data_IF_166222338789
#
_entry.id   IF_166222338789
#
_cell.length_a   1.000
_cell.length_b   1.000
_cell.length_c   1.000
_cell.angle_alpha   90.00
_cell.angle_beta   90.00
_cell.angle_gamma   90.00
#
_symmetry.space_group_name_H-M   'P 1'
#
loop_
_entity.id
_entity.type
_entity.pdbx_description
1 polymer ?
#
# COMPACT_ATOMS: atom_id res chain seq x y z
N UNK A 1 -35.99 -37.02 75.68
CA UNK A 1 -35.43 -36.09 76.12
C UNK A 1 -33.99 -35.50 75.65
N UNK A 2 -33.83 -34.25 76.02
CA UNK A 2 -32.79 -33.19 75.61
C UNK A 2 -33.12 -32.27 74.39
N UNK A 3 -32.72 -31.08 74.50
CA UNK A 3 -33.12 -29.83 73.93
C UNK A 3 -31.80 -29.10 73.16
N UNK A 4 -32.03 -28.56 71.62
CA UNK A 4 -31.84 -27.30 71.69
C UNK A 4 -32.21 -27.09 70.13
N UNK A 5 -32.60 -26.08 70.04
CA UNK A 5 -32.34 -24.71 69.85
C UNK A 5 -32.57 -23.90 68.37
N UNK A 6 -33.33 -23.42 68.19
CA UNK A 6 -33.77 -22.97 66.72
C UNK A 6 -32.63 -21.93 66.69
N UNK A 7 -31.95 -21.40 65.31
CA UNK A 7 -31.88 -20.11 64.70
C UNK A 7 -32.01 -19.96 63.52
N UNK A 8 -32.54 -18.88 63.13
CA UNK A 8 -33.37 -18.28 61.69
C UNK A 8 -31.84 -17.82 61.12
N UNK A 9 -31.64 -18.28 59.68
CA UNK A 9 -30.83 -17.03 59.31
C UNK A 9 -30.88 -16.71 57.83
N UNK A 10 -30.94 -16.16 56.84
CA UNK A 10 -31.77 -15.62 55.58
C UNK A 10 -30.89 -15.72 55.09
N UNK A 11 -30.82 -16.81 53.75
CA UNK A 11 -30.09 -17.24 53.09
C UNK A 11 -29.73 -15.93 52.21
N UNK A 12 -28.87 -15.32 51.79
CA UNK A 12 -28.19 -14.36 50.83
C UNK A 12 -27.52 -15.29 49.93
N UNK A 13 -28.07 -15.89 48.56
CA UNK A 13 -26.99 -16.29 47.35
C UNK A 13 -26.38 -14.99 46.46
N UNK A 14 -24.68 -15.12 46.93
CA UNK A 14 -23.93 -14.69 46.14
C UNK A 14 -22.95 -15.61 45.58
N UNK A 15 -22.92 -15.68 43.95
CA UNK A 15 -22.43 -16.23 43.17
C UNK A 15 -20.57 -15.93 43.25
N UNK A 16 -20.13 -17.32 43.89
CA UNK A 16 -18.64 -17.98 43.60
C UNK A 16 -18.18 -17.18 42.55
N UNK A 17 -16.74 -16.95 42.24
CA UNK A 17 -15.98 -16.63 40.69
C UNK A 17 -14.91 -16.87 41.16
N UNK A 18 -13.73 -18.22 40.71
CA UNK A 18 -12.50 -18.22 40.93
C UNK A 18 -11.50 -17.62 41.42
N UNK A 19 -10.71 -17.41 41.81
CA UNK A 19 -9.51 -16.76 42.42
C UNK A 19 -8.55 -16.46 41.01
N UNK A 20 -8.00 -14.72 40.27
CA UNK A 20 -7.12 -14.97 39.55
C UNK A 20 -6.25 -13.51 40.19
N UNK A 21 -4.65 -14.24 40.02
CA UNK A 21 -3.75 -13.25 40.56
C UNK A 21 -3.55 -12.40 40.67
N UNK A 22 -2.54 -12.13 41.76
CA UNK A 22 -2.33 -10.52 41.83
C UNK A 22 -1.70 -9.88 40.62
N UNK A 23 -2.71 -8.41 40.40
CA UNK A 23 -1.97 -7.33 38.93
C UNK A 23 -2.84 -6.24 38.95
N UNK A 24 -2.24 -5.23 40.10
CA UNK A 24 -2.62 -3.56 40.05
C UNK A 24 -2.39 -3.06 38.64
N UNK A 25 -4.06 -2.76 37.70
CA UNK A 25 -3.60 -2.42 36.73
C UNK A 25 -3.15 -0.58 37.30
N UNK A 26 -2.09 -0.24 37.07
CA UNK A 26 -2.03 1.13 36.78
C UNK A 26 -2.46 1.86 36.26
N UNK A 27 -3.37 1.94 35.82
CA UNK A 27 -3.97 3.23 35.11
C UNK A 27 -2.89 3.90 34.65
N UNK A 28 -2.11 4.04 33.88
CA UNK A 28 -1.07 4.81 33.64
C UNK A 28 -1.46 7.09 33.23
N UNK A 29 -1.23 7.14 34.01
CA UNK A 29 -1.96 9.20 33.66
C UNK A 29 -2.14 9.61 32.68
N UNK A 30 -1.62 8.97 31.09
CA UNK A 30 -1.44 9.42 29.96
C UNK A 30 -1.14 8.32 28.86
N UNK A 31 -1.21 8.05 27.74
CA UNK A 31 -0.46 7.15 27.24
C UNK A 31 -0.24 8.06 25.68
N UNK A 32 0.74 8.06 25.13
CA UNK A 32 1.31 8.24 23.46
C UNK A 32 1.45 7.15 22.69
N UNK A 33 0.64 7.50 21.68
CA UNK A 33 1.00 6.01 20.74
C UNK A 33 1.25 6.25 19.41
N UNK A 34 2.64 6.03 18.84
CA UNK A 34 2.95 6.62 17.58
C UNK A 34 2.68 5.92 16.17
N UNK A 35 2.00 5.17 15.58
CA UNK A 35 1.76 4.83 14.30
C UNK A 35 2.26 4.79 13.26
N UNK A 36 2.79 5.99 13.29
CA UNK A 36 3.84 6.42 11.98
C UNK A 36 4.76 7.60 12.66
N UNK A 37 6.30 7.42 12.15
CA UNK A 37 6.90 6.16 11.71
C UNK A 37 6.79 5.12 12.35
N UNK A 38 7.10 3.69 11.94
CA UNK A 38 7.39 2.77 12.64
C UNK A 38 8.57 2.29 12.12
N UNK A 39 9.06 2.82 11.20
CA UNK A 39 10.62 2.37 10.80
C UNK A 39 12.11 3.40 11.26
N UNK A 40 12.79 3.09 11.51
CA UNK A 40 14.28 3.78 11.92
C UNK A 40 14.73 4.70 11.12
N UNK A 41 14.57 4.99 9.81
CA UNK A 41 14.36 5.20 8.71
C UNK A 41 13.38 5.89 8.03
N UNK A 42 13.29 7.12 7.24
CA UNK A 42 12.87 8.27 7.17
C UNK A 42 13.38 8.82 5.75
N UNK A 43 12.38 9.46 4.75
CA UNK A 43 13.10 11.03 3.93
C UNK A 43 12.33 11.91 4.59
N UNK A 44 12.57 13.34 4.48
CA UNK A 44 12.05 14.18 4.63
C UNK A 44 10.94 14.59 3.63
N UNK A 45 9.52 15.85 3.92
CA UNK A 45 9.21 15.45 5.20
C UNK A 45 8.61 14.24 6.01
N UNK A 46 9.10 14.09 7.08
CA UNK A 46 8.50 12.97 7.87
C UNK A 46 7.02 13.22 8.73
N UNK A 47 6.02 11.95 8.05
CA UNK A 47 4.80 11.52 7.98
C UNK A 47 4.73 11.11 9.69
N UNK A 48 4.25 11.89 10.50
CA UNK A 48 4.23 11.96 12.02
C UNK A 48 2.72 11.60 12.10
N UNK A 49 2.09 10.36 13.03
CA UNK A 49 0.98 9.87 12.92
C UNK A 49 0.94 9.94 14.73
N UNK A 50 0.11 9.81 15.39
CA UNK A 50 -0.03 9.64 16.76
C UNK A 50 -1.48 9.85 17.61
N UNK A 51 -1.46 8.88 17.99
CA UNK A 51 -3.09 9.38 18.88
C UNK A 51 -2.71 8.88 20.45
N UNK A 52 -3.28 9.69 21.52
CA UNK A 52 -3.37 9.77 23.12
C UNK A 52 -4.18 9.80 23.54
N UNK A 53 -4.35 8.96 24.80
CA UNK A 53 -5.83 9.07 26.06
C UNK A 53 -5.35 9.33 27.14
N UNK A 54 -5.93 9.78 27.68
CA UNK A 54 -5.58 10.10 29.23
C UNK A 54 -6.50 9.68 30.24
N UNK A 55 -6.71 8.34 30.42
CA UNK A 55 -7.94 7.72 31.34
C UNK A 55 -8.12 8.43 32.78
N UNK A 56 -7.04 8.72 33.40
CA UNK A 56 -7.33 9.53 34.74
C UNK A 56 -7.46 10.86 34.54
N UNK A 57 -7.80 11.67 33.86
CA UNK A 57 -7.92 13.01 33.52
C UNK A 57 -9.34 12.86 32.99
N UNK A 58 -10.16 13.23 33.63
CA UNK A 58 -11.59 13.49 33.80
C UNK A 58 -11.56 15.17 32.41
N UNK A 59 -10.57 15.73 32.74
CA UNK A 59 -11.01 16.48 31.36
C UNK A 59 -10.32 16.60 29.51
N UNK A 60 -9.37 14.90 29.92
CA UNK A 60 -9.11 14.04 28.78
C UNK A 60 -7.66 15.29 27.93
N UNK A 61 -7.13 14.49 27.25
CA UNK A 61 -5.75 15.34 26.63
C UNK A 61 -6.06 16.46 25.86
N UNK A 62 -5.08 17.39 26.44
CA UNK A 62 -5.03 19.19 26.01
C UNK A 62 -4.20 19.25 24.44
N UNK A 63 -3.00 18.92 24.52
CA UNK A 63 -2.64 18.92 23.12
C UNK A 63 -1.58 17.70 22.79
N UNK A 64 -0.59 17.46 21.68
CA UNK A 64 0.19 16.51 21.70
C UNK A 64 1.54 17.25 20.56
N UNK A 65 2.68 16.80 20.93
CA UNK A 65 3.80 17.51 20.52
C UNK A 65 4.86 16.54 19.96
N UNK A 66 5.76 17.53 18.83
CA UNK A 66 6.53 16.74 18.65
C UNK A 66 8.00 17.41 18.59
N UNK A 67 9.01 16.51 19.66
CA UNK A 67 10.46 16.69 19.92
C UNK A 67 11.29 16.19 18.81
N UNK A 68 12.46 17.01 18.49
CA UNK A 68 13.55 16.83 17.77
C UNK A 68 15.29 16.20 18.68
N UNK A 69 14.71 16.73 19.75
CA UNK A 69 15.87 16.56 20.39
C UNK A 69 15.35 16.63 21.72
N UNK A 70 16.00 16.28 23.24
CA UNK A 70 15.72 16.69 24.41
C UNK A 70 14.71 18.25 24.74
N UNK A 71 13.95 18.77 24.82
CA UNK A 71 13.44 19.90 25.12
C UNK A 71 13.02 20.91 23.99
N UNK A 72 13.94 20.34 22.59
CA UNK A 72 13.28 20.75 21.09
C UNK A 72 11.89 20.56 20.28
N UNK A 73 10.97 21.49 21.16
CA UNK A 73 9.66 21.14 20.23
C UNK A 73 9.57 21.39 18.94
N UNK A 74 9.36 20.82 18.07
CA UNK A 74 9.25 21.04 16.53
C UNK A 74 7.65 21.33 16.03
N UNK A 75 7.05 20.81 16.58
CA UNK A 75 5.36 20.91 16.13
C UNK A 75 4.38 20.62 17.22
N UNK A 76 3.49 21.28 17.39
CA UNK A 76 2.54 20.68 18.28
C UNK A 76 0.58 21.01 18.00
N UNK A 77 -0.27 20.48 18.36
CA UNK A 77 -1.79 20.65 18.12
C UNK A 77 -2.51 20.61 19.09
N UNK A 78 -3.71 20.84 19.09
CA UNK A 78 -4.63 20.69 20.08
C UNK A 78 -5.62 19.57 20.03
N UNK A 79 -5.63 18.58 21.15
CA UNK A 79 -6.27 17.39 21.31
C UNK A 79 -5.63 16.18 21.23
N UNK A 80 -5.97 14.97 21.21
CA UNK A 80 -5.53 13.85 21.35
C UNK A 80 -5.22 13.21 19.52
N UNK A 81 -4.82 13.67 18.54
CA UNK A 81 -4.53 13.21 17.47
C UNK A 81 -3.46 13.85 17.13
N UNK A 82 -2.49 13.35 16.42
CA UNK A 82 -1.42 14.42 15.95
C UNK A 82 -1.22 13.55 14.50
N UNK A 83 -1.30 14.49 13.21
CA UNK A 83 -1.34 14.08 11.44
C UNK A 83 -1.16 15.04 10.94
N UNK A 84 0.70 14.91 11.12
CA UNK A 84 1.54 16.28 10.40
C UNK A 84 2.42 15.57 9.63
N UNK A 85 2.77 16.43 8.43
CA UNK A 85 4.13 16.05 8.07
C UNK A 85 5.22 17.39 8.48
N UNK A 86 6.30 16.95 8.84
CA UNK A 86 7.43 17.73 9.60
C UNK A 86 8.83 17.14 8.89
N UNK A 87 9.23 18.87 8.18
CA UNK A 87 10.55 18.73 7.85
C UNK A 87 11.28 18.88 8.34
N UNK A 88 12.48 17.47 8.14
CA UNK A 88 13.66 17.56 8.99
C UNK A 88 14.52 17.44 8.17
N UNK A 89 15.65 18.12 8.73
CA UNK A 89 17.30 17.97 8.19
C UNK A 89 17.56 16.74 8.18
N UNK A 90 18.65 16.31 7.13
CA UNK A 90 19.22 14.81 7.14
C UNK A 90 19.76 15.17 8.33
N UNK A 91 19.87 13.53 9.12
CA UNK A 91 20.80 13.20 10.45
C UNK A 91 19.86 12.08 10.97
N UNK A 92 20.31 12.06 12.61
CA UNK A 92 19.87 11.22 13.33
C UNK A 92 19.19 11.93 14.45
N UNK A 93 18.00 11.65 14.54
CA UNK A 93 16.76 12.15 16.07
C UNK A 93 16.41 11.34 16.45
N UNK A 94 16.45 11.78 18.01
CA UNK A 94 15.74 10.69 19.36
C UNK A 94 14.46 11.68 18.96
N UNK A 95 13.39 11.26 18.49
CA UNK A 95 11.80 11.90 17.95
C UNK A 95 11.02 11.04 19.73
N UNK A 96 10.74 12.47 20.17
CA UNK A 96 9.83 12.06 21.18
C UNK A 96 8.47 12.83 20.77
N UNK A 97 7.29 11.80 21.25
CA UNK A 97 6.07 12.31 20.71
C UNK A 97 5.10 12.14 22.02
N UNK A 98 5.35 13.21 22.44
CA UNK A 98 4.60 13.59 23.80
C UNK A 98 3.38 14.57 23.69
N UNK A 99 2.25 13.79 24.75
CA UNK A 99 0.96 14.63 24.86
C UNK A 99 0.73 15.38 26.48
N UNK A 100 0.07 15.89 26.75
CA UNK A 100 -0.30 16.80 27.18
C UNK A 100 -2.09 16.73 28.22
N UNK A 101 -2.02 16.59 29.36
CA UNK A 101 -3.81 15.99 29.43
C UNK A 101 -3.47 17.59 30.32
N UNK A 102 -5.19 17.61 30.17
CA UNK A 102 -6.22 19.06 30.76
C UNK A 102 -6.17 18.86 32.40
N UNK A 103 -5.17 18.05 32.91
CA UNK A 103 -5.24 17.71 34.25
C UNK A 103 -3.55 18.54 35.21
N UNK A 104 -2.68 18.85 34.31
CA UNK A 104 -1.32 18.55 34.51
C UNK A 104 -0.57 17.17 34.28
N UNK A 105 -0.81 16.14 33.80
CA UNK A 105 0.24 14.90 33.36
C UNK A 105 0.74 15.36 32.23
N UNK A 106 1.38 14.27 31.88
CA UNK A 106 2.29 14.00 30.25
C UNK A 106 2.79 12.57 30.23
N UNK A 107 2.55 12.48 28.78
CA UNK A 107 3.56 10.91 28.67
C UNK A 107 4.07 11.15 27.43
N UNK A 108 5.05 10.28 27.27
CA UNK A 108 5.66 10.18 25.67
C UNK A 108 5.96 9.17 25.02
N UNK A 109 6.25 8.74 23.71
CA UNK A 109 6.43 7.74 22.88
C UNK A 109 7.63 8.08 22.44
N UNK A 110 8.98 7.26 22.31
CA UNK A 110 10.35 7.62 21.68
C UNK A 110 10.31 7.03 20.42
N UNK A 111 10.96 7.25 19.75
CA UNK A 111 11.57 6.73 18.76
C UNK A 111 12.97 7.30 17.84
N UNK A 112 13.64 6.80 17.44
CA UNK A 112 15.16 7.18 16.98
C UNK A 112 15.05 6.77 15.34
N UNK A 113 14.74 8.15 14.79
CA UNK A 113 14.56 8.21 13.90
C UNK A 113 15.94 8.55 12.82
N UNK A 114 16.13 7.96 11.52
CA UNK A 114 17.42 8.48 10.65
C UNK A 114 16.58 9.02 9.59
N UNK A 115 16.66 10.08 9.68
CA UNK A 115 16.26 11.20 8.07
C UNK A 115 17.27 11.14 7.94
N UNK A 116 17.45 10.57 5.99
CA UNK A 116 18.45 10.58 5.35
C UNK A 116 18.04 11.71 4.60
N UNK A 117 20.04 12.14 3.83
CA UNK A 117 19.59 13.36 2.81
C UNK A 117 18.76 13.21 1.83
N UNK A 118 17.72 13.44 1.72
CA UNK A 118 17.29 13.83 0.31
C UNK A 118 18.65 14.65 -0.22
N UNK A 119 19.49 14.19 -0.70
CA UNK A 119 19.66 14.53 -1.81
C UNK A 119 18.41 14.40 -2.47
N UNK A 120 17.81 15.41 -2.54
CA UNK A 120 17.39 15.49 -4.06
C UNK A 120 18.96 15.57 -4.93
N UNK A 121 19.01 14.76 -5.64
CA UNK A 121 19.98 14.99 -6.73
C UNK A 121 18.71 16.15 -7.16
N UNK A 122 19.37 17.50 -7.99
CA UNK A 122 18.14 18.04 -8.65
C UNK A 122 18.62 17.38 -10.00
N UNK A 123 17.89 16.48 -10.00
CA UNK A 123 17.22 15.67 -11.35
C UNK A 123 16.76 16.33 -12.39
N UNK A 124 17.60 16.48 -13.35
CA UNK A 124 17.13 16.85 -14.59
C UNK A 124 15.80 16.06 -14.83
N UNK A 125 14.74 16.78 -14.72
CA UNK A 125 13.67 15.79 -16.08
C UNK A 125 14.20 15.04 -16.11
N UNK A 126 13.78 13.05 -15.82
CA UNK A 126 14.60 12.26 -17.23
C UNK A 126 13.94 12.72 -18.12
N UNK A 127 14.95 12.36 -19.14
CA UNK A 127 15.02 12.86 -20.32
C UNK A 127 13.28 12.16 -20.88
N UNK A 128 12.56 13.05 -21.97
CA UNK A 128 11.57 12.13 -22.69
C UNK A 128 12.08 10.68 -22.86
N UNK A 129 11.29 9.51 -22.95
CA UNK A 129 11.74 8.33 -23.39
C UNK A 129 12.86 7.67 -22.31
N UNK A 130 12.81 8.31 -20.64
CA UNK A 130 13.69 7.64 -19.71
C UNK A 130 12.58 6.10 -19.61
N UNK A 131 13.31 4.96 -19.66
CA UNK A 131 13.38 3.41 -18.74
C UNK A 131 13.67 3.06 -17.69
N UNK A 132 12.87 3.00 -16.85
CA UNK A 132 12.97 2.53 -15.33
C UNK A 132 13.05 0.81 -16.14
N UNK A 133 14.12 0.56 -15.35
CA UNK A 133 14.69 -0.94 -15.92
C UNK A 133 14.61 -2.06 -15.29
N UNK A 134 13.95 -3.39 -15.18
CA UNK A 134 14.05 -4.62 -14.22
C UNK A 134 13.50 -3.77 -12.86
N UNK A 135 12.44 -3.55 -12.93
CA UNK A 135 11.48 -2.68 -11.42
C UNK A 135 11.40 -4.22 -11.11
N UNK A 136 10.84 -5.03 -11.33
CA UNK A 136 10.80 -6.17 -10.72
C UNK A 136 11.70 -6.68 -9.39
N UNK A 137 12.92 -6.29 -9.79
CA UNK A 137 14.05 -6.66 -8.99
C UNK A 137 14.41 -5.51 -8.15
N UNK A 138 13.84 -3.94 -8.40
CA UNK A 138 14.62 -2.97 -7.41
C UNK A 138 13.07 -2.74 -6.07
N UNK A 139 14.12 -1.79 -5.33
CA UNK A 139 13.41 -1.66 -3.90
C UNK A 139 11.67 -0.99 -4.57
N UNK A 140 10.91 -1.25 -3.13
CA UNK A 140 9.85 0.16 -3.31
C UNK A 140 8.63 -0.79 -3.59
N UNK A 141 8.41 -2.26 -3.85
CA UNK A 141 6.89 -3.07 -3.67
C UNK A 141 6.54 -2.80 -2.38
N UNK A 142 5.65 -2.82 -2.26
CA UNK A 142 4.20 -2.90 -1.23
C UNK A 142 3.22 -3.83 -1.43
N UNK A 143 2.91 -4.82 -1.04
CA UNK A 143 1.91 -5.67 -1.59
C UNK A 143 0.93 -5.54 -0.17
N UNK A 144 -0.21 -6.14 -1.05
CA UNK A 144 -1.64 -5.55 0.22
C UNK A 144 -2.46 -6.80 -0.97
N UNK A 145 -3.26 -7.24 0.25
CA UNK A 145 -4.65 -7.71 -0.58
C UNK A 145 -5.92 -6.84 -0.41
N UNK A 146 -6.87 -7.06 -1.26
CA UNK A 146 -7.87 -6.55 -1.75
C UNK A 146 -8.86 -7.93 -1.52
N UNK A 147 -9.99 -7.76 -0.57
CA UNK A 147 -11.12 -8.62 -0.09
C UNK A 147 -12.53 -8.37 -0.86
N UNK A 148 -13.58 -9.10 -1.26
CA UNK A 148 -14.87 -8.54 -1.32
C UNK A 148 -15.08 -8.21 -0.03
N UNK A 149 -16.47 -8.02 0.23
CA UNK A 149 -17.32 -6.94 -1.44
C UNK A 149 -16.25 -5.46 -1.80
N UNK A 150 -15.26 -5.16 -1.40
CA UNK A 150 -15.19 -3.67 -1.33
C UNK A 150 -13.75 -3.55 -2.72
N UNK A 151 -13.24 -4.39 -2.56
CA UNK A 151 -12.03 -4.78 -2.93
C UNK A 151 -11.00 -3.47 -2.92
N UNK A 152 -10.85 -3.02 -1.56
CA UNK A 152 -10.25 -2.11 -1.81
C UNK A 152 -9.15 -2.47 -0.60
N UNK A 153 -7.72 -1.92 -0.19
CA UNK A 153 -6.71 -1.80 0.31
C UNK A 153 -7.31 -2.75 1.59
N UNK A 154 -6.72 -3.89 2.04
CA UNK A 154 -7.04 -4.22 3.83
C UNK A 154 -5.90 -3.76 4.24
N UNK A 155 -6.25 -2.74 5.28
CA UNK A 155 -5.23 -2.30 5.86
C UNK A 155 -5.51 -3.03 7.00
N UNK A 156 -5.96 -4.46 7.53
CA UNK A 156 -5.41 -5.09 9.02
C UNK A 156 -5.07 -6.26 8.04
N UNK A 157 -4.98 -6.21 6.86
CA UNK A 157 -4.09 -7.90 6.58
C UNK A 157 -2.41 -7.44 6.46
N UNK A 158 -2.04 -8.83 6.76
CA UNK A 158 -0.71 -9.35 6.37
C UNK A 158 -0.14 -9.98 5.94
N UNK A 159 0.65 -9.84 5.19
CA UNK A 159 1.34 -11.09 3.97
C UNK A 159 1.27 -12.63 4.56
N UNK A 160 1.17 -12.73 5.66
CA UNK A 160 1.22 -14.12 6.50
C UNK A 160 -0.21 -14.36 7.11
N UNK A 161 -1.18 -13.86 6.80
CA UNK A 161 -2.46 -13.73 7.60
C UNK A 161 -3.27 -14.65 6.55
N UNK A 162 -4.07 -15.36 7.82
CA UNK A 162 -5.34 -16.09 7.31
C UNK A 162 -5.98 -16.52 6.24
N UNK A 163 -6.82 -14.94 6.12
CA UNK A 163 -7.81 -14.70 4.76
C UNK A 163 -7.24 -14.70 3.75
N UNK A 164 -5.75 -14.19 3.58
CA UNK A 164 -5.36 -14.37 2.13
C UNK A 164 -4.06 -14.35 2.24
N UNK A 165 -2.93 -14.59 1.56
CA UNK A 165 -1.55 -15.08 2.17
C UNK A 165 -0.77 -14.51 0.77
N UNK A 166 0.31 -14.12 0.57
CA UNK A 166 0.40 -13.40 0.03
C UNK A 166 2.44 -13.34 -0.04
N UNK A 167 3.70 -13.27 -1.13
CA UNK A 167 4.49 -12.96 -0.98
C UNK A 167 5.37 -12.56 -2.68
N UNK A 168 6.49 -11.49 -2.33
CA UNK A 168 7.28 -11.06 -3.42
C UNK A 168 8.57 -11.28 -3.07
N UNK A 169 9.32 -12.21 -3.52
CA UNK A 169 10.80 -12.95 -3.47
C UNK A 169 11.69 -12.71 -4.49
N UNK A 170 12.62 -11.03 -4.09
CA UNK A 170 13.31 -10.91 -5.23
C UNK A 170 14.54 -12.09 -5.47
N UNK A 171 15.17 -11.82 -6.93
CA UNK A 171 16.76 -12.44 -6.73
C UNK A 171 16.38 -14.07 -7.21
N UNK A 172 15.62 -14.72 -7.56
CA UNK A 172 15.25 -15.73 -7.91
C UNK A 172 15.78 -16.22 -9.47
N UNK A 173 16.85 -17.18 -9.54
CA UNK A 173 17.42 -17.59 -10.15
C UNK A 173 16.73 -18.48 -11.49
N UNK A 174 15.84 -19.36 -10.94
CA UNK A 174 15.20 -20.02 -12.23
C UNK A 174 13.35 -19.86 -11.86
N UNK A 175 12.48 -20.25 -12.49
CA UNK A 175 12.56 -19.54 -14.09
C UNK A 175 12.98 -18.08 -14.05
N UNK A 176 14.33 -18.06 -15.11
CA UNK A 176 14.89 -16.81 -15.03
C UNK A 176 15.39 -16.29 -16.60
N UNK A 177 15.26 -15.47 -17.07
CA UNK A 177 15.72 -14.57 -18.21
C UNK A 177 17.23 -14.20 -18.13
N UNK A 178 17.71 -12.97 -17.03
CA UNK A 178 18.78 -12.95 -16.50
C UNK A 178 19.38 -12.93 -15.22
N UNK A 179 18.68 -13.78 -14.54
CA UNK A 179 19.10 -14.08 -12.56
C UNK A 179 18.29 -12.88 -12.08
N UNK A 180 17.68 -11.72 -12.45
CA UNK A 180 17.01 -10.79 -11.69
C UNK A 180 15.22 -10.90 -11.92
N UNK A 181 15.17 -12.32 -11.76
CA UNK A 181 13.31 -12.43 -11.44
C UNK A 181 13.10 -12.33 -10.45
N UNK A 182 11.78 -11.59 -10.08
CA UNK A 182 11.19 -11.89 -8.97
C UNK A 182 9.65 -12.96 -8.87
N UNK A 183 9.54 -13.61 -7.82
CA UNK A 183 8.46 -15.02 -7.81
C UNK A 183 7.32 -13.59 -6.74
N UNK A 184 6.66 -13.58 -8.02
CA UNK A 184 5.38 -13.16 -7.22
C UNK A 184 3.87 -13.90 -6.74
N UNK A 185 3.62 -14.32 -5.54
CA UNK A 185 2.62 -15.82 -4.97
C UNK A 185 1.43 -15.04 -4.75
N UNK A 186 0.39 -15.48 -5.02
CA UNK A 186 -0.63 -15.75 -4.61
C UNK A 186 -1.14 -16.82 -3.74
N UNK A 187 -0.85 -17.04 -2.34
CA UNK A 187 -1.12 -18.11 -1.31
C UNK A 187 -2.86 -18.60 -1.06
N UNK A 188 -3.67 -17.67 -1.56
CA UNK A 188 -5.35 -17.99 -1.14
C UNK A 188 -5.18 -17.49 0.48
N UNK A 189 -6.37 -17.94 1.25
CA UNK A 189 -6.44 -18.39 2.41
C UNK A 189 -7.96 -18.34 2.83
N UNK A 190 -8.89 -18.05 3.91
CA UNK A 190 -10.26 -18.45 4.21
C UNK A 190 -10.83 -17.19 3.29
N UNK A 191 -10.82 -16.53 2.62
CA UNK A 191 -11.60 -15.38 2.05
C UNK A 191 -10.85 -16.19 0.45
N UNK A 192 -12.49 -16.38 -0.35
CA UNK A 192 -12.21 -16.31 -1.80
C UNK A 192 -12.38 -15.26 -2.81
N UNK A 193 -11.97 -14.79 -3.33
CA UNK A 193 -12.03 -14.05 -4.81
C UNK A 193 -11.13 -12.70 -4.45
N UNK A 194 -10.07 -12.94 -3.14
CA UNK A 194 -9.26 -11.48 -2.91
C UNK A 194 -8.29 -11.82 -3.95
N UNK A 195 -7.83 -10.64 -4.06
CA UNK A 195 -6.73 -10.32 -4.86
C UNK A 195 -5.34 -9.58 -4.41
N UNK A 196 -4.32 -9.96 -4.68
CA UNK A 196 -2.72 -9.19 -4.36
C UNK A 196 -2.66 -8.23 -5.25
N UNK A 197 -2.09 -7.28 -4.72
CA UNK A 197 -1.62 -5.97 -5.50
C UNK A 197 -0.24 -5.79 -4.80
N UNK A 198 0.56 -5.89 -5.81
CA UNK A 198 1.85 -4.86 -5.87
C UNK A 198 1.56 -3.86 -6.31
N UNK A 199 1.95 -2.29 -5.52
CA UNK A 199 2.17 -1.04 -6.07
C UNK A 199 3.98 -0.42 -5.68
N UNK A 200 4.29 0.43 -6.68
CA UNK A 200 5.63 0.81 -6.56
C UNK A 200 5.34 2.32 -7.22
N UNK A 201 5.84 3.17 -6.34
CA UNK A 201 5.73 4.24 -6.78
C UNK A 201 7.16 5.08 -7.01
N UNK A 202 6.92 5.26 -8.35
CA UNK A 202 8.31 5.78 -9.45
C UNK A 202 8.18 7.29 -9.49
N UNK A 203 7.81 8.08 -9.42
CA UNK A 203 7.73 9.42 -9.12
C UNK A 203 6.82 10.13 -8.11
N UNK A 204 7.41 11.36 -7.82
CA UNK A 204 6.61 11.79 -6.89
C UNK A 204 6.89 11.75 -5.35
N UNK A 205 5.94 11.77 -4.22
CA UNK A 205 6.11 11.44 -2.95
C UNK A 205 6.65 10.25 -3.13
N UNK A 206 7.63 9.42 -1.92
CA UNK A 206 7.54 8.19 -1.55
C UNK A 206 8.40 7.55 -3.07
N UNK A 207 8.78 8.12 -3.83
CA UNK A 207 9.65 7.31 -5.17
C UNK A 207 10.79 6.69 -4.53
N UNK A 208 10.33 5.18 -4.75
CA UNK A 208 11.29 4.34 -5.17
C UNK A 208 12.95 4.58 -5.67
N UNK A 209 12.58 5.39 -7.22
CA UNK A 209 13.74 6.14 -7.77
C UNK A 209 14.17 7.05 -7.70
N UNK A 210 14.33 7.52 -6.39
CA UNK A 210 14.69 8.88 -5.46
C UNK A 210 13.93 9.94 -6.68
N UNK A 211 12.82 10.05 -7.80
CA UNK A 211 12.56 10.92 -8.35
C UNK A 211 11.64 11.67 -8.11
N UNK A 212 11.42 12.96 -7.53
CA UNK A 212 10.69 13.70 -6.54
C UNK A 212 9.84 14.32 -7.57
N UNK A 213 8.61 15.09 -7.40
CA UNK A 213 8.41 16.14 -8.22
C UNK A 213 7.63 16.98 -7.19
N UNK A 214 8.28 17.42 -6.17
CA UNK A 214 7.45 18.75 -4.72
C UNK A 214 6.96 19.72 -5.62
N UNK A 215 7.25 20.52 -6.71
CA UNK A 215 7.03 21.67 -7.34
C UNK A 215 6.09 21.15 -8.27
N UNK A 216 5.34 19.75 -8.98
CA UNK A 216 4.65 19.56 -9.42
C UNK A 216 4.69 20.24 -11.21
N UNK A 217 6.21 19.77 -11.09
CA UNK A 217 6.79 20.71 -12.63
C UNK A 217 6.92 19.43 -13.75
N UNK A 218 7.26 17.73 -13.10
CA UNK A 218 7.85 16.96 -14.12
C UNK A 218 6.64 16.20 -14.55
N UNK A 219 5.79 15.62 -13.71
CA UNK A 219 4.43 15.04 -14.10
C UNK A 219 3.59 15.17 -15.33
N UNK A 220 3.20 16.57 -14.90
CA UNK A 220 2.35 17.08 -16.01
C UNK A 220 3.27 17.23 -17.49
N UNK A 221 4.35 17.41 -17.54
CA UNK A 221 5.17 16.83 -18.76
C UNK A 221 4.72 15.56 -19.03
N UNK A 222 5.01 14.48 -18.59
CA UNK A 222 4.81 13.29 -18.93
C UNK A 222 3.24 12.82 -19.61
N UNK A 223 3.15 12.65 -20.74
CA UNK A 223 1.96 11.80 -21.55
C UNK A 223 1.75 10.72 -22.10
N UNK A 224 3.05 9.90 -22.40
CA UNK A 224 3.08 8.59 -23.18
C UNK A 224 3.59 7.60 -21.93
N UNK A 225 3.22 6.80 -22.11
CA UNK A 225 3.85 5.62 -20.87
C UNK A 225 3.92 3.94 -21.53
N UNK A 226 5.17 3.42 -21.15
CA UNK A 226 4.96 1.71 -21.62
C UNK A 226 5.17 1.23 -20.81
N UNK A 227 4.45 0.29 -20.40
CA UNK A 227 4.45 -1.15 -19.17
C UNK A 227 4.96 -2.18 -20.48
N UNK A 228 6.29 -2.95 -20.01
CA UNK A 228 6.69 -4.18 -20.87
C UNK A 228 7.35 -4.55 -20.08
N UNK A 229 7.18 -5.80 -19.88
CA UNK A 229 7.42 -7.15 -18.97
C UNK A 229 7.35 -8.58 -19.56
N UNK A 230 8.19 -9.50 -18.62
CA UNK A 230 8.25 -10.87 -18.88
C UNK A 230 7.33 -10.99 -17.86
N UNK A 231 6.91 -12.51 -18.23
CA UNK A 231 6.20 -13.10 -16.99
C UNK A 231 6.02 -14.30 -17.15
N UNK A 232 5.84 -15.07 -16.52
CA UNK A 232 6.13 -16.95 -16.33
C UNK A 232 4.79 -17.30 -15.34
N UNK A 233 4.19 -18.35 -15.80
CA UNK A 233 2.81 -19.18 -14.93
C UNK A 233 3.42 -20.49 -15.16
N UNK A 234 3.02 -21.06 -14.05
CA UNK A 234 3.03 -22.68 -14.34
C UNK A 234 1.95 -22.98 -15.16
N UNK A 235 0.27 -22.23 -14.51
CA UNK A 235 -0.75 -22.87 -14.69
C UNK A 235 -1.20 -21.71 -14.80
N UNK A 236 -1.70 -20.56 -15.84
CA UNK A 236 -2.61 -19.82 -16.22
C UNK A 236 -3.87 -20.16 -15.50
N UNK A 237 -4.18 -20.93 -16.05
CA UNK A 237 -5.87 -21.08 -15.80
C UNK A 237 -6.68 -20.80 -14.12
N UNK A 238 -5.33 -21.02 -13.46
CA UNK A 238 -6.10 -21.01 -11.70
C UNK A 238 -6.10 -19.91 -11.24
N UNK A 239 -5.62 -18.97 -12.12
CA UNK A 239 -5.99 -17.44 -12.04
C UNK A 239 -7.04 -16.95 -12.60
N UNK A 240 -7.86 -15.97 -11.73
CA UNK A 240 -9.06 -15.26 -11.71
C UNK A 240 -8.72 -13.92 -13.26
N UNK A 241 -7.64 -13.53 -12.83
CA UNK A 241 -7.01 -12.73 -13.77
C UNK A 241 -5.58 -12.06 -13.74
N UNK A 242 -4.79 -11.48 -14.30
CA UNK A 242 -3.64 -10.84 -13.35
C UNK A 242 -3.95 -9.67 -14.37
N UNK A 243 -3.43 -8.58 -13.20
CA UNK A 243 -3.37 -6.82 -14.02
C UNK A 243 -2.15 -6.12 -14.11
N UNK A 244 -1.88 -5.26 -15.12
CA UNK A 244 -1.11 -4.76 -14.92
C UNK A 244 -1.41 -2.83 -14.91
N UNK A 245 -1.32 -2.10 -14.33
CA UNK A 245 -1.66 -1.25 -14.62
C UNK A 245 -0.50 0.11 -14.25
N UNK A 246 -0.97 1.15 -14.91
CA UNK A 246 -0.34 2.59 -14.59
C UNK A 246 -1.18 3.49 -14.71
N UNK A 247 -0.20 4.59 -13.47
CA UNK A 247 -1.08 5.53 -12.62
C UNK A 247 -0.12 6.82 -13.05
N UNK A 248 -1.19 7.72 -13.10
CA UNK A 248 0.08 9.35 -13.13
C UNK A 248 -1.39 10.30 -12.10
N UNK A 249 -0.57 10.88 -11.15
CA UNK A 249 -1.56 11.64 -10.85
C UNK A 249 -0.48 13.30 -10.89
N UNK A 250 -1.69 13.48 -11.36
CA UNK A 250 -0.51 15.36 -11.80
C UNK A 250 -2.33 16.37 -11.87
N UNK A 251 -2.45 17.64 -11.96
CA UNK A 251 -3.12 18.48 -11.48
C UNK A 251 -4.54 18.92 -11.27
N UNK A 252 -4.43 17.68 -9.59
CA UNK A 252 -5.57 17.48 -8.99
C UNK A 252 -6.31 16.03 -9.54
N UNK A 253 -5.92 15.64 -10.92
CA UNK A 253 -6.60 14.59 -11.65
C UNK A 253 -5.62 13.08 -11.27
N UNK A 254 -6.52 12.40 -11.37
CA UNK A 254 -6.22 10.97 -11.39
C UNK A 254 -6.18 10.12 -11.99
N UNK A 255 -5.20 9.22 -13.33
CA UNK A 255 -5.46 8.77 -14.42
C UNK A 255 -4.80 7.33 -14.19
N UNK A 256 -5.81 6.39 -13.69
CA UNK A 256 -5.10 5.06 -13.85
C UNK A 256 -5.81 4.19 -14.95
N UNK A 257 -4.96 3.60 -15.75
CA UNK A 257 -5.33 2.54 -17.10
C UNK A 257 -4.72 1.77 -16.56
N UNK A 258 -5.68 1.09 -16.14
CA UNK A 258 -5.86 -0.20 -15.12
C UNK A 258 -6.34 -1.24 -16.43
N UNK A 259 -5.23 -2.57 -16.76
CA UNK A 259 -5.26 -3.42 -17.38
C UNK A 259 -5.89 -4.77 -16.73
N UNK A 260 -6.61 -5.73 -17.00
CA UNK A 260 -6.77 -7.10 -16.63
C UNK A 260 -7.17 -8.00 -17.87
N UNK A 261 -6.02 -9.12 -17.77
CA UNK A 261 -5.78 -10.30 -18.22
C UNK A 261 -7.10 -11.25 -18.08
N UNK A 262 -8.76 -11.13 -18.27
CA UNK A 262 -9.53 -11.68 -17.71
C UNK A 262 -9.44 -12.70 -18.13
N UNK A 263 -8.69 -13.94 -17.47
CA UNK A 263 -8.31 -15.46 -17.88
C UNK A 263 -9.45 -16.45 -17.97
N UNK A 264 -10.35 -16.36 -16.10
CA UNK A 264 -11.87 -16.61 -15.81
C UNK A 264 -12.94 -15.88 -16.83
N UNK A 265 -13.27 -16.45 -17.95
CA UNK A 265 -14.55 -16.01 -17.88
C UNK A 265 -14.70 -15.58 -19.40
N UNK A 266 -13.83 -15.44 -20.00
CA UNK A 266 -13.60 -15.51 -20.93
C UNK A 266 -11.92 -14.83 -21.97
N UNK A 267 -11.27 -15.13 -21.49
CA UNK A 267 -9.43 -14.95 -21.79
C UNK A 267 -9.58 -13.63 -22.97
N UNK A 268 -9.97 -12.88 -22.37
CA UNK A 268 -9.74 -11.52 -23.24
C UNK A 268 -9.08 -10.22 -22.26
N UNK A 269 -8.99 -9.36 -22.71
CA UNK A 269 -8.06 -7.39 -21.41
C UNK A 269 -9.56 -7.27 -21.71
N UNK A 270 -9.56 -6.62 -20.47
CA UNK A 270 -10.55 -5.34 -20.28
C UNK A 270 -9.83 -4.53 -19.46
N UNK A 271 -10.53 -3.30 -19.74
CA UNK A 271 -9.71 -2.26 -19.06
C UNK A 271 -10.83 -1.68 -18.51
N UNK A 272 -10.11 -0.82 -17.55
CA UNK A 272 -11.02 -0.25 -16.12
C UNK A 272 -11.99 1.53 -16.70
N UNK A 273 -12.80 1.18 -16.61
CA UNK A 273 -13.87 2.79 -16.11
C UNK A 273 -13.44 3.60 -15.46
N UNK A 274 -12.57 4.58 -15.37
CA UNK A 274 -12.51 5.55 -13.53
C UNK A 274 -13.58 5.98 -13.62
N UNK A 275 -14.65 6.33 -14.22
CA UNK A 275 -15.92 7.12 -14.33
C UNK A 275 -17.16 5.91 -13.70
N UNK A 276 -17.23 5.06 -14.46
CA UNK A 276 -18.20 4.35 -14.08
C UNK A 276 -17.93 3.07 -13.00
N UNK A 277 -16.47 2.92 -12.61
CA UNK A 277 -16.23 2.35 -11.37
C UNK A 277 -15.83 0.61 -11.94
N UNK A 278 -15.89 0.27 -13.36
CA UNK A 278 -16.16 -1.22 -13.85
C UNK A 278 -15.00 -1.71 -15.03
N UNK A 279 -14.77 -2.88 -15.04
CA UNK A 279 -13.98 -3.15 -15.68
C UNK A 279 -15.33 -3.07 -17.30
N UNK A 280 -14.28 -3.15 -18.52
CA UNK A 280 -14.63 -3.16 -19.85
C UNK A 280 -14.07 -3.91 -20.47
N UNK A 281 -14.54 -4.68 -20.97
CA UNK A 281 -14.19 -5.67 -22.25
C UNK A 281 -13.49 -4.93 -23.50
N UNK A 282 -12.33 -5.46 -23.77
CA UNK A 282 -11.74 -4.69 -25.13
C UNK A 282 -12.10 -5.86 -26.52
N UNK A 283 -12.82 -6.74 -26.42
CA UNK A 283 -12.32 -7.64 -27.32
C UNK A 283 -11.26 -8.45 -27.86
N UNK A 284 -9.86 -7.87 -27.39
CA UNK A 284 -8.62 -8.04 -27.37
C UNK A 284 -8.15 -9.54 -27.05
N UNK A 285 -8.44 -10.80 -27.41
CA UNK A 285 -7.77 -11.77 -26.92
C UNK A 285 -6.46 -11.35 -25.52
N UNK A 286 -7.26 -11.94 -24.49
CA UNK A 286 -5.91 -12.66 -23.46
C UNK A 286 -5.59 -14.39 -22.96
N UNK A 287 -4.37 -14.66 -23.74
CA UNK A 287 -4.00 -16.08 -24.01
C UNK A 287 -2.46 -16.38 -23.17
N UNK A 288 -2.26 -16.21 -21.69
CA UNK A 288 -1.16 -16.59 -21.65
C UNK A 288 -0.63 -17.99 -21.97
N UNK A 289 -0.01 -18.12 -22.21
CA UNK A 289 1.04 -19.62 -22.09
C UNK A 289 1.31 -20.11 -20.96
N UNK A 290 0.87 -21.37 -19.70
CA UNK A 290 1.14 -21.74 -18.77
C UNK A 290 2.63 -22.67 -19.25
N UNK A 291 3.00 -22.30 -18.46
CA UNK A 291 4.68 -23.30 -18.27
C UNK A 291 5.61 -22.34 -19.58
N UNK A 292 5.90 -21.36 -19.60
CA UNK A 292 6.13 -20.36 -20.86
C UNK A 292 6.39 -19.10 -20.33
N UNK A 293 7.17 -17.63 -20.77
CA UNK A 293 7.37 -16.72 -20.49
C UNK A 293 6.43 -16.11 -21.59
N UNK A 294 5.97 -15.51 -21.16
CA UNK A 294 4.62 -14.46 -21.71
C UNK A 294 5.24 -13.00 -21.97
N UNK A 295 5.41 -12.65 -22.74
CA UNK A 295 6.00 -11.30 -22.99
C UNK A 295 4.33 -10.34 -23.60
N UNK A 296 4.18 -9.05 -22.82
CA UNK A 296 3.43 -8.68 -22.12
C UNK A 296 3.94 -6.75 -22.51
N UNK A 297 3.55 -5.69 -23.73
CA UNK A 297 3.61 -4.76 -23.96
C UNK A 297 2.43 -3.75 -23.69
N UNK A 298 2.12 -2.84 -23.11
CA UNK A 298 1.30 -2.24 -22.90
C UNK A 298 1.59 -0.45 -23.20
N UNK A 299 0.86 0.56 -23.89
CA UNK A 299 1.07 1.66 -24.72
C UNK A 299 -0.25 2.36 -24.13
N UNK A 300 -0.23 3.59 -23.47
CA UNK A 300 -1.20 4.11 -22.72
C UNK A 300 -0.64 5.82 -23.03
N UNK A 301 -1.68 6.90 -23.18
CA UNK A 301 -1.41 8.34 -23.44
C UNK A 301 -2.44 8.94 -22.71
N UNK A 302 -1.92 10.22 -21.86
CA UNK A 302 -2.81 11.53 -21.31
C UNK A 302 -2.78 12.17 -22.40
N UNK A 303 -3.72 12.53 -23.27
CA UNK A 303 -3.69 12.94 -24.36
C UNK A 303 -3.80 15.09 -24.05
N UNK A 304 -3.86 15.61 -24.71
CA UNK A 304 -3.81 17.02 -24.85
C UNK A 304 -4.88 17.68 -23.99
N UNK A 305 -5.90 17.11 -24.24
CA UNK A 305 -7.18 17.24 -23.73
C UNK A 305 -7.53 16.59 -22.37
N UNK A 306 -6.25 16.20 -21.94
CA UNK A 306 -6.11 15.37 -20.50
C UNK A 306 -7.32 14.34 -20.08
N UNK A 307 -7.46 12.98 -21.42
CA UNK A 307 -8.46 11.68 -21.45
C UNK A 307 -6.88 10.62 -20.75
N UNK A 308 -7.81 9.91 -20.50
CA UNK A 308 -6.77 8.96 -20.15
C UNK A 308 -7.03 7.81 -21.65
N UNK A 309 -5.98 7.72 -22.16
CA UNK A 309 -6.23 6.58 -23.55
C UNK A 309 -5.72 5.40 -23.63
N UNK A 310 -6.03 4.56 -23.69
CA UNK A 310 -5.85 3.06 -23.82
C UNK A 310 -5.57 2.79 -25.15
N UNK A 311 -4.29 2.63 -25.73
CA UNK A 311 -3.40 2.81 -27.33
C UNK A 311 -3.28 1.20 -27.56
N UNK A 312 -2.42 0.36 -27.00
CA UNK A 312 -2.11 -0.90 -27.38
C UNK A 312 -1.79 -1.54 -26.46
N UNK A 313 -2.31 -2.76 -26.86
CA UNK A 313 -1.83 -4.60 -25.79
C UNK A 313 -1.05 -4.86 -26.69
N UNK A 314 -0.52 -5.55 -26.34
CA UNK A 314 0.25 -6.80 -27.14
C UNK A 314 1.30 -7.84 -26.30
N UNK A 315 0.35 -9.38 -26.73
CA UNK A 315 0.81 -10.33 -25.63
C UNK A 315 1.37 -11.41 -26.53
N UNK A 316 2.82 -11.46 -26.43
CA UNK A 316 3.31 -12.78 -27.06
C UNK A 316 3.50 -12.14 -28.42
N UNK A 317 4.00 -11.05 -28.78
CA UNK A 317 3.89 -10.61 -30.65
C UNK A 317 2.61 -10.44 -30.95
N UNK A 318 1.32 -10.54 -30.19
CA UNK A 318 0.03 -9.93 -31.09
C UNK A 318 -0.16 -8.93 -30.49
N UNK A 319 -0.16 -7.97 -31.34
CA UNK A 319 -0.57 -6.41 -31.23
C UNK A 319 -2.43 -6.62 -31.02
N UNK A 320 -3.30 -5.88 -30.14
CA UNK A 320 -4.43 -5.31 -30.22
C UNK A 320 -4.63 -4.00 -29.95
N UNK A 321 -5.12 -3.20 -30.85
CA UNK A 321 -5.70 -1.81 -30.68
C UNK A 321 -6.53 -1.87 -29.85
N UNK A 322 -6.53 -1.44 -28.68
CA UNK A 322 -8.01 -0.43 -27.74
C UNK A 322 -8.30 0.38 -28.40
N UNK A 323 -7.64 1.49 -28.38
CA UNK A 323 -8.09 2.72 -29.15
C UNK A 323 -9.71 3.66 -27.93
N UNK A 324 -9.41 2.93 -26.64
CA UNK A 324 -10.58 3.92 -25.83
C UNK A 324 -10.10 5.26 -24.97
N UNK A 325 -11.11 5.98 -24.88
CA UNK A 325 -10.74 7.28 -24.00
C UNK A 325 -11.91 7.15 -22.47
N UNK A 326 -11.35 7.65 -21.64
CA UNK A 326 -12.18 7.95 -20.30
C UNK A 326 -11.56 9.16 -19.66
N UNK A 327 -12.47 9.76 -18.97
CA UNK A 327 -12.25 10.88 -18.22
C UNK A 327 -11.38 10.52 -16.53
N UNK A 328 -10.30 11.64 -16.30
CA UNK A 328 -9.62 11.17 -15.12
C UNK A 328 -10.76 11.15 -14.12
N UNK A 329 -10.50 11.05 -12.67
CA UNK A 329 -11.23 11.27 -11.53
C UNK A 329 -10.57 12.22 -10.83
N UNK A 330 -10.42 13.06 -9.56
CA UNK A 330 -10.03 13.71 -8.97
C UNK A 330 -9.03 13.34 -7.97
N UNK A 331 -8.07 13.87 -7.30
CA UNK A 331 -6.85 13.19 -6.67
C UNK A 331 -6.38 14.32 -5.18
N UNK A 332 -5.54 14.59 -5.04
CA UNK A 332 -4.67 15.53 -3.85
C UNK A 332 -3.39 14.81 -4.19
N UNK A 333 -3.28 13.67 -4.45
CA UNK A 333 -1.60 13.01 -4.95
C UNK A 333 -1.16 13.71 -6.49
N UNK A 334 -0.10 13.25 -6.50
CA UNK A 334 1.22 13.64 -7.19
C UNK A 334 2.08 12.77 -7.34
N UNK A 335 2.20 12.05 -8.67
CA UNK A 335 3.75 11.09 -9.11
C UNK A 335 2.99 10.38 -10.07
N UNK A 336 3.65 9.35 -10.57
CA UNK A 336 3.58 7.92 -11.29
C UNK A 336 3.32 6.69 -10.31
N UNK A 337 3.11 5.83 -10.79
CA UNK A 337 3.12 4.61 -9.67
C UNK A 337 2.77 3.62 -10.97
N UNK A 338 3.51 2.02 -11.22
CA UNK A 338 2.85 0.84 -11.58
C UNK A 338 2.25 0.11 -10.61
N UNK A 339 1.07 -0.81 -11.16
CA UNK A 339 0.52 -2.23 -10.13
C UNK A 339 0.49 -2.78 -10.95
N UNK A 340 0.49 -4.36 -9.71
CA UNK A 340 0.67 -5.35 -10.77
C UNK A 340 -0.02 -6.51 -9.97
N UNK A 341 -1.05 -6.94 -10.20
CA UNK A 341 -1.70 -7.40 -9.27
C UNK A 341 -2.15 -8.68 -9.56
N UNK A 342 -2.27 -9.96 -9.05
CA UNK A 342 -2.75 -11.38 -9.32
C UNK A 342 -4.31 -11.57 -8.25
N UNK A 343 -5.33 -12.62 -9.14
CA UNK A 343 -6.51 -12.43 -8.64
C UNK A 343 -6.82 -13.58 -8.29
N UNK A 344 -7.50 -14.17 -7.23
CA UNK A 344 -7.83 -15.22 -6.93
C UNK A 344 -9.28 -15.50 -6.96
N UNK A 345 -9.38 -16.79 -7.82
CA UNK A 345 -10.30 -17.71 -8.21
C UNK A 345 -11.42 -17.99 -7.38
N UNK A 346 -12.65 -18.68 -6.95
CA UNK A 346 -13.30 -18.91 -6.44
C UNK A 346 -13.14 -20.06 -5.41
N UNK A 347 -11.72 -21.04 -6.09
CA UNK A 347 -11.35 -21.85 -5.26
C UNK A 347 -10.47 -21.48 -4.25
N UNK A 348 -10.36 -20.07 -4.51
CA UNK A 348 -8.95 -19.28 -3.47
C UNK A 348 -7.45 -20.21 -4.12
N UNK A 349 -7.16 -20.67 -5.50
CA UNK A 349 -6.15 -21.79 -5.85
C UNK A 349 -4.84 -21.09 -5.81
N UNK A 350 -3.81 -21.74 -4.89
CA UNK A 350 -2.34 -20.81 -4.95
C UNK A 350 -1.86 -21.14 -6.22
N UNK A 351 -0.82 -19.74 -6.71
CA UNK A 351 -0.68 -20.06 -7.75
C UNK A 351 0.40 -18.56 -7.58
N UNK A 352 1.80 -19.24 -8.26
CA UNK A 352 3.05 -18.02 -8.74
C UNK A 352 3.35 -17.56 -9.85
N UNK A 353 3.73 -16.07 -9.63
CA UNK A 353 3.71 -15.48 -11.23
C UNK A 353 5.61 -15.07 -10.83
N UNK A 354 6.06 -15.15 -11.86
CA UNK A 354 7.31 -14.70 -11.89
C UNK A 354 7.61 -13.62 -12.74
N UNK A 355 8.08 -12.42 -12.36
CA UNK A 355 8.20 -11.28 -13.24
C UNK A 355 9.51 -10.96 -13.61
N UNK A 356 10.17 -10.98 -14.91
CA UNK A 356 11.26 -10.47 -15.20
C UNK A 356 11.55 -9.61 -16.26
N UNK A 357 12.53 -8.93 -16.35
CA UNK A 357 12.80 -7.67 -17.10
C UNK A 357 11.29 -6.57 -17.55
N UNK A 358 10.86 -6.69 -16.20
CA UNK A 358 9.83 -5.43 -15.74
C UNK A 358 9.92 -3.80 -16.21
N UNK A 359 10.51 -3.60 -17.52
CA UNK A 359 10.52 -2.06 -17.64
C UNK A 359 9.49 -0.67 -17.37
N UNK A 360 9.50 0.08 -17.49
CA UNK A 360 8.21 1.12 -17.64
C UNK A 360 9.35 2.35 -17.92
N UNK A 361 8.59 2.90 -19.22
CA UNK A 361 8.83 4.02 -19.85
C UNK A 361 8.03 5.03 -19.87
N UNK A 362 8.84 6.13 -19.46
CA UNK A 362 7.93 7.03 -19.70
C UNK A 362 8.61 8.55 -20.55
N UNK A 363 7.45 9.10 -21.37
CA UNK A 363 7.86 10.11 -22.60
C UNK A 363 7.08 11.45 -22.56
#
# INVERSE_FOLDING_TARGET
>A
MRFSTLCLALSVFAFTVLPAFAGVYVTLPASATVSSPTTTSALSPVHFVATATSPACSKGVGAMGIYTAPYKLAYSVQGAKLDTNLALGAGTYDIAVQEWDNCGWSSKATLTLTVGTSSVPKTTPPPAGTTFANLQSQKGWSGYALLPPSWGICSTCTSTGSRLSWSWKQGVSSPSMDGLTTSSYYGGGTVKWGDVLWNNHLIGAFSSQGISDSNHTLVPTLHNFTYDVYFWVKDASVSQAMEFDINQFTGGKSYIWGHECRIAGGHEWDVYDNVNKRWVPTGIACNPMSGAWNHLVINVQRTSTNQLLFKTITLNGKTGTVNRTYAPTSTSWNGVTINYQLDGNRNGTPYTVYLDKLNFTIQ
#
